data_IF_373362290642
#
_entry.id   IF_373362290642
#
_cell.length_a   1.000
_cell.length_b   1.000
_cell.length_c   1.000
_cell.angle_alpha   90.00
_cell.angle_beta   90.00
_cell.angle_gamma   90.00
#
_symmetry.space_group_name_H-M   'P 1'
#
loop_
_entity.id
_entity.type
_entity.pdbx_description
1 polymer ?
#
# COMPACT_ATOMS: atom_id res chain seq x y z
N UNK A 1 -14.81 1.12 -12.60
CA UNK A 1 -15.93 1.78 -12.63
C UNK A 1 -15.68 3.06 -12.04
N UNK A 2 -15.87 4.22 -12.19
CA UNK A 2 -15.66 5.99 -11.24
C UNK A 2 -16.14 5.96 -10.14
N UNK A 3 -15.16 5.55 -8.91
CA UNK A 3 -15.31 5.34 -7.33
C UNK A 3 -16.37 6.74 -7.02
N UNK A 4 -16.05 7.95 -8.00
CA UNK A 4 -16.36 9.30 -7.66
C UNK A 4 -18.10 9.06 -7.19
N UNK A 5 -18.93 8.27 -8.03
CA UNK A 5 -20.06 8.11 -8.23
C UNK A 5 -20.50 7.44 -6.38
N UNK A 6 -19.46 7.00 -5.83
CA UNK A 6 -20.22 6.25 -4.14
C UNK A 6 -19.28 7.03 -2.94
N UNK A 7 -19.16 8.38 -3.29
CA UNK A 7 -18.10 8.89 -2.33
C UNK A 7 -18.58 9.02 -1.19
N UNK A 8 -20.27 8.59 -1.03
CA UNK A 8 -20.68 8.54 0.85
C UNK A 8 -20.80 7.39 1.32
N UNK A 9 -20.74 6.40 0.34
CA UNK A 9 -20.96 5.01 0.85
C UNK A 9 -19.43 4.80 1.19
N UNK A 10 -18.30 5.20 0.74
CA UNK A 10 -17.00 4.80 0.74
C UNK A 10 -16.86 5.67 1.99
N UNK A 11 -16.67 7.25 1.91
CA UNK A 11 -16.80 7.77 3.16
C UNK A 11 -17.22 7.06 4.72
N UNK A 12 -18.51 6.91 4.26
CA UNK A 12 -19.29 6.35 5.68
C UNK A 12 -18.81 4.99 6.06
N UNK A 13 -18.72 3.68 4.77
CA UNK A 13 -17.78 2.58 5.48
C UNK A 13 -16.29 2.71 5.84
N UNK A 14 -15.64 3.57 5.60
CA UNK A 14 -13.93 3.99 5.72
C UNK A 14 -14.61 4.34 6.98
N UNK A 15 -15.34 5.37 7.71
CA UNK A 15 -15.35 6.19 8.76
C UNK A 15 -15.91 4.68 9.91
N UNK A 16 -16.31 3.86 9.56
CA UNK A 16 -17.29 2.87 10.77
C UNK A 16 -16.51 1.67 10.76
N UNK A 17 -15.89 1.18 9.41
CA UNK A 17 -15.01 -0.02 9.79
C UNK A 17 -13.44 0.31 9.93
N UNK A 18 -13.11 1.51 9.31
CA UNK A 18 -11.71 1.62 9.96
C UNK A 18 -10.89 1.19 8.21
N UNK A 19 -11.46 0.70 7.18
CA UNK A 19 -11.16 0.32 5.94
C UNK A 19 -12.71 0.33 5.19
N UNK A 20 -12.15 0.66 3.75
CA UNK A 20 -13.21 0.15 2.76
C UNK A 20 -12.27 0.18 1.22
N UNK A 21 -13.47 -1.31 0.93
CA UNK A 21 -12.78 -2.09 -0.80
C UNK A 21 -13.51 -1.29 -1.57
N UNK A 22 -12.70 -1.00 -2.84
CA UNK A 22 -13.03 -0.06 -3.83
C UNK A 22 -12.75 -0.81 -4.87
N UNK A 23 -13.42 -1.84 -5.80
CA UNK A 23 -13.13 -2.71 -6.67
C UNK A 23 -12.63 -1.83 -8.26
N UNK A 24 -12.29 -2.03 -8.72
CA UNK A 24 -11.68 -1.54 -10.40
C UNK A 24 -11.33 -0.47 -10.15
N UNK A 25 -10.29 -0.10 -9.04
CA UNK A 25 -10.08 1.44 -8.88
C UNK A 25 -8.64 1.36 -10.41
N UNK A 26 -8.11 0.73 -10.37
CA UNK A 26 -7.37 0.67 -11.53
C UNK A 26 -8.22 -0.63 -12.82
N UNK A 27 -8.78 0.15 -13.84
CA UNK A 27 -8.88 -1.55 -14.84
C UNK A 27 -7.65 -2.57 -14.91
N UNK A 28 -8.38 -3.54 -15.75
CA UNK A 28 -6.85 -4.03 -16.47
C UNK A 28 -5.78 -3.60 -17.12
N UNK A 29 -6.00 -2.28 -18.03
CA UNK A 29 -4.88 -1.46 -18.29
C UNK A 29 -4.15 -0.88 -17.75
N UNK A 30 -4.26 -0.27 -16.55
CA UNK A 30 -4.03 0.26 -15.08
C UNK A 30 -2.97 -0.52 -14.41
N UNK A 31 -3.75 -2.05 -14.64
CA UNK A 31 -2.93 -2.77 -13.61
C UNK A 31 -1.52 -3.47 -14.20
N UNK A 32 -1.99 -3.68 -15.92
CA UNK A 32 -0.60 -4.22 -16.59
C UNK A 32 0.51 -3.12 -16.84
N UNK A 33 0.00 -1.52 -17.03
CA UNK A 33 0.71 -0.60 -16.60
C UNK A 33 1.98 -0.55 -15.80
N UNK A 34 1.13 -0.44 -14.48
CA UNK A 34 1.98 -0.74 -12.75
C UNK A 34 2.81 -1.66 -12.97
N UNK A 35 2.50 -3.16 -13.62
CA UNK A 35 3.52 -4.57 -13.70
C UNK A 35 4.55 -3.61 -14.04
N UNK A 36 4.32 -3.85 -15.49
CA UNK A 36 5.15 -3.39 -16.21
C UNK A 36 6.36 -2.24 -16.02
N UNK A 37 5.94 -1.32 -15.47
CA UNK A 37 6.87 -0.17 -14.44
C UNK A 37 7.54 -0.50 -13.23
N UNK A 38 6.81 -2.02 -12.70
CA UNK A 38 7.83 -2.29 -11.45
C UNK A 38 8.87 -2.85 -12.23
N UNK A 39 8.46 -3.96 -13.55
CA UNK A 39 9.48 -4.67 -13.97
C UNK A 39 10.94 -3.68 -14.09
N UNK A 40 10.38 -2.75 -14.89
CA UNK A 40 11.17 -2.00 -15.32
C UNK A 40 11.82 -1.25 -14.18
N UNK A 41 11.44 -1.02 -13.31
CA UNK A 41 11.71 -0.54 -11.95
C UNK A 41 12.83 -1.27 -11.32
N UNK A 42 12.55 -2.70 -11.13
CA UNK A 42 13.56 -3.65 -10.52
C UNK A 42 14.44 -4.21 -11.36
N UNK A 43 14.37 -3.54 -12.49
CA UNK A 43 15.95 -3.89 -13.78
C UNK A 43 16.48 -2.79 -13.94
N UNK A 44 15.87 -1.53 -14.31
CA UNK A 44 17.00 -0.54 -14.35
C UNK A 44 17.04 0.87 -13.46
N UNK A 45 16.26 0.67 -12.31
CA UNK A 45 16.37 1.48 -10.76
C UNK A 45 16.97 0.56 -9.78
N UNK A 46 16.19 -0.11 -9.55
CA UNK A 46 16.59 -1.11 -8.22
C UNK A 46 18.34 -1.43 -8.19
N UNK A 47 18.60 -1.72 -8.96
CA UNK A 47 20.99 -2.30 -8.82
C UNK A 47 21.32 -0.68 -8.49
N UNK A 48 20.68 0.27 -8.96
CA UNK A 48 21.31 1.86 -8.44
C UNK A 48 20.66 2.74 -7.20
N UNK A 49 19.92 2.10 -6.32
CA UNK A 49 19.06 2.37 -5.31
C UNK A 49 20.05 1.95 -3.88
N UNK A 50 19.96 2.25 -2.73
CA UNK A 50 20.28 2.22 -1.53
C UNK A 50 20.01 0.79 -1.34
N UNK A 51 20.79 -0.42 -0.81
CA UNK A 51 20.51 -2.07 -0.56
C UNK A 51 19.72 -1.74 0.83
N UNK A 52 19.31 -0.98 1.58
CA UNK A 52 18.38 -0.55 3.01
C UNK A 52 16.93 -0.90 1.89
N UNK A 53 16.77 0.03 1.62
CA UNK A 53 15.82 0.04 0.50
C UNK A 53 15.28 -1.63 -0.14
N UNK A 54 15.66 -2.27 -0.25
CA UNK A 54 15.74 -2.99 -0.94
C UNK A 54 15.81 -4.59 -0.27
N UNK A 55 14.33 -5.09 0.15
CA UNK A 55 14.40 -6.44 0.91
C UNK A 55 14.35 -7.44 0.27
N UNK A 56 15.16 -8.38 0.03
CA UNK A 56 14.69 -9.82 -0.31
C UNK A 56 14.79 -10.92 0.56
N UNK A 57 14.01 -12.19 0.28
CA UNK A 57 13.83 -13.21 1.12
C UNK A 57 15.33 -14.01 1.51
N UNK A 58 16.51 -14.27 -0.01
CA UNK A 58 17.69 -14.17 0.22
C UNK A 58 18.54 -12.57 0.17
N UNK A 59 19.37 -12.82 1.14
CA UNK A 59 20.03 -11.76 1.43
C UNK A 59 21.12 -11.49 0.11
N UNK A 60 21.14 -10.12 -0.40
CA UNK A 60 21.95 -9.83 -1.80
C UNK A 60 21.23 -10.52 -2.85
N UNK A 61 20.16 -11.35 -3.11
CA UNK A 61 19.87 -12.02 -4.27
C UNK A 61 18.49 -11.41 -4.89
N UNK A 62 18.65 -10.33 -6.00
CA UNK A 62 18.05 -9.54 -6.56
C UNK A 62 16.72 -10.02 -7.07
N UNK A 63 16.52 -11.56 -7.56
CA UNK A 63 15.75 -12.48 -7.72
C UNK A 63 14.83 -12.63 -6.89
N UNK A 64 14.98 -12.70 -5.69
CA UNK A 64 14.21 -12.93 -4.70
C UNK A 64 13.57 -11.81 -4.23
N UNK A 65 13.60 -10.52 -4.65
CA UNK A 65 13.06 -9.28 -4.07
C UNK A 65 11.63 -9.39 -3.41
N UNK A 66 10.99 -9.11 -1.85
CA UNK A 66 10.07 -9.43 -1.59
C UNK A 66 9.35 -8.11 -1.22
N UNK A 67 10.51 -6.79 -0.99
CA UNK A 67 9.33 -5.97 -0.84
C UNK A 67 10.77 -4.80 -1.25
N UNK A 68 10.17 -3.94 -1.78
CA UNK A 68 10.46 -2.14 -2.20
C UNK A 68 10.02 -0.88 -1.75
N UNK A 69 10.61 -0.13 -0.82
CA UNK A 69 10.21 1.01 -0.32
C UNK A 69 10.91 2.20 -0.92
N UNK A 70 10.51 3.60 -0.71
CA UNK A 70 10.35 4.66 -1.15
C UNK A 70 10.61 4.65 -2.86
N UNK A 71 10.19 4.18 -3.26
CA UNK A 71 9.76 3.71 -5.09
C UNK A 71 10.13 5.41 -5.74
N UNK A 72 8.51 5.67 -4.60
CA UNK A 72 8.65 7.75 -5.30
C UNK A 72 9.83 8.90 -5.42
N UNK A 73 10.62 8.36 -4.35
CA UNK A 73 11.81 8.90 -3.91
C UNK A 73 13.51 8.56 -5.01
N UNK A 74 13.18 7.49 -5.91
CA UNK A 74 13.83 7.22 -6.72
C UNK A 74 13.60 7.41 -8.47
N UNK A 75 11.81 7.23 -8.80
CA UNK A 75 11.82 6.79 -9.91
C UNK A 75 10.32 8.00 -9.94
N UNK A 76 10.43 9.04 -11.28
CA UNK A 76 9.50 9.41 -11.58
C UNK A 76 8.01 8.89 -11.84
N UNK A 77 8.37 7.57 -12.27
CA UNK A 77 6.65 7.22 -12.62
C UNK A 77 5.80 7.03 -11.14
N UNK A 78 6.79 6.45 -10.30
CA UNK A 78 6.25 5.72 -8.83
C UNK A 78 5.53 7.22 -8.35
N UNK A 79 7.09 8.68 -8.39
CA UNK A 79 6.54 9.89 -7.71
C UNK A 79 5.21 10.60 -8.40
N UNK A 80 5.21 10.43 -9.90
CA UNK A 80 3.92 11.10 -10.56
C UNK A 80 2.59 10.03 -10.13
N UNK A 81 3.01 8.89 -10.13
CA UNK A 81 1.91 7.69 -9.24
C UNK A 81 1.25 8.36 -8.13
N UNK A 82 2.06 8.50 -7.20
CA UNK A 82 1.66 8.65 -5.56
C UNK A 82 1.10 10.00 -5.10
N UNK A 83 1.23 11.38 -6.39
CA UNK A 83 0.88 12.25 -6.50
C UNK A 83 -0.29 12.74 -7.48
N UNK A 84 -1.18 12.10 -8.18
CA UNK A 84 -1.73 11.80 -9.28
C UNK A 84 -3.28 12.02 -8.73
N UNK A 85 -3.98 12.70 -8.99
CA UNK A 85 -5.48 13.36 -8.48
C UNK A 85 -6.08 12.00 -8.33
N UNK A 86 -6.14 11.21 -8.94
CA UNK A 86 -7.20 9.65 -8.69
C UNK A 86 -6.79 9.04 -7.38
N UNK A 87 -5.51 9.46 -6.84
CA UNK A 87 -5.43 9.21 -5.44
C UNK A 87 -5.05 10.23 -4.07
N UNK A 88 -5.01 11.43 -4.61
CA UNK A 88 -4.88 12.51 -4.00
C UNK A 88 -6.51 12.73 -3.34
N UNK A 89 -7.01 12.82 -4.60
CA UNK A 89 -8.76 12.89 -4.16
C UNK A 89 -9.32 12.04 -3.74
N UNK A 90 -9.05 10.77 -3.76
CA UNK A 90 -9.87 9.76 -2.50
C UNK A 90 -8.92 10.52 -1.25
N UNK A 91 -7.84 10.16 -0.95
CA UNK A 91 -7.15 10.27 0.53
C UNK A 91 -7.82 11.30 1.01
N UNK A 92 -7.78 12.72 0.06
CA UNK A 92 -8.68 13.91 0.85
C UNK A 92 -9.96 13.65 1.12
N UNK A 93 -10.65 13.03 0.27
CA UNK A 93 -12.06 12.34 0.79
C UNK A 93 -12.32 11.68 1.94
N UNK A 94 -11.19 11.14 2.36
CA UNK A 94 -11.28 9.96 3.28
C UNK A 94 -10.57 10.40 4.61
N UNK A 95 -9.65 11.42 4.63
CA UNK A 95 -9.01 12.20 5.48
C UNK A 95 -9.95 13.39 5.81
N UNK A 96 -10.12 13.91 5.14
CA UNK A 96 -11.37 15.32 5.44
C UNK A 96 -10.36 16.74 5.21
N UNK A 97 -9.14 16.53 4.74
CA UNK A 97 -8.46 17.69 4.41
C UNK A 97 -7.00 17.47 3.68
N UNK A 98 -6.10 18.42 3.67
CA UNK A 98 -5.46 18.40 2.69
C UNK A 98 -4.41 17.15 3.11
N UNK A 99 -3.65 16.46 2.39
CA UNK A 99 -2.64 15.22 2.36
C UNK A 99 -1.34 15.29 1.71
N UNK A 100 -0.61 14.74 2.47
CA UNK A 100 1.08 14.12 1.49
C UNK A 100 1.48 12.69 1.44
N UNK A 101 1.44 12.37 0.39
CA UNK A 101 2.39 11.66 0.26
C UNK A 101 3.96 11.31 0.86
N UNK A 102 3.33 10.14 1.33
CA UNK A 102 4.69 9.69 2.17
C UNK A 102 5.41 8.48 1.95
N UNK A 103 4.71 7.27 1.47
CA UNK A 103 5.88 6.11 1.05
C UNK A 103 4.77 5.54 0.27
N UNK A 104 5.47 4.86 -0.90
CA UNK A 104 5.69 4.06 -2.25
C UNK A 104 6.26 2.77 -2.23
N UNK A 105 5.47 1.76 -1.59
CA UNK A 105 5.98 0.28 -1.71
C UNK A 105 5.45 -0.45 -2.51
N UNK A 106 6.43 -1.88 -2.94
CA UNK A 106 6.08 -2.80 -3.85
C UNK A 106 6.40 -4.12 -2.76
N UNK A 107 5.53 -4.79 -2.66
CA UNK A 107 5.47 -6.27 -1.88
C UNK A 107 5.24 -7.17 -2.89
N UNK A 108 6.19 -8.27 -3.18
CA UNK A 108 5.95 -9.39 -3.28
C UNK A 108 5.82 -10.93 -2.94
N UNK A 109 4.79 -11.51 -2.79
CA UNK A 109 4.46 -12.36 -1.90
C UNK A 109 4.88 -13.59 -3.07
N UNK A 110 5.89 -14.58 -2.83
CA UNK A 110 5.93 -15.49 -3.70
C UNK A 110 5.34 -17.03 -3.24
N UNK A 111 4.92 -18.05 -3.54
CA UNK A 111 4.55 -19.09 -2.83
C UNK A 111 5.66 -19.74 -2.71
N UNK A 112 5.22 -20.24 -1.29
CA UNK A 112 5.64 -21.27 -0.23
C UNK A 112 6.90 -20.61 0.66
N UNK A 113 7.38 -19.52 -0.01
CA UNK A 113 8.18 -18.96 0.96
C UNK A 113 8.05 -17.48 1.58
N UNK A 114 6.52 -16.77 1.74
CA UNK A 114 6.26 -16.08 1.94
C UNK A 114 5.62 -16.57 3.31
N UNK A 115 6.03 -15.48 4.53
CA UNK A 115 5.45 -15.62 5.71
C UNK A 115 3.73 -15.13 6.16
N UNK A 116 3.11 -15.55 6.85
CA UNK A 116 1.97 -14.46 7.16
C UNK A 116 2.47 -13.15 8.04
N UNK A 117 2.08 -12.22 7.60
CA UNK A 117 2.33 -10.62 7.93
C UNK A 117 1.57 -10.79 9.42
N UNK A 118 2.07 -10.48 10.67
CA UNK A 118 1.52 -10.23 11.80
C UNK A 118 0.60 -9.42 11.86
N UNK A 119 -0.76 -9.45 12.79
CA UNK A 119 -1.83 -8.31 13.23
C UNK A 119 -0.65 -7.55 13.67
N UNK A 120 -1.31 -5.85 13.21
CA UNK A 120 -0.50 -4.58 13.10
C UNK A 120 -1.02 -3.84 13.59
N UNK A 121 -0.84 -2.43 14.26
CA UNK A 121 -1.90 -1.33 13.52
C UNK A 121 -0.43 -0.31 13.34
N UNK A 122 -0.77 0.28 11.83
CA UNK A 122 0.75 0.97 11.07
C UNK A 122 0.79 2.50 11.85
N UNK A 123 -0.30 2.85 12.29
CA UNK A 123 0.25 4.39 13.36
C UNK A 123 1.31 3.88 14.47
N UNK A 124 1.02 2.73 15.03
CA UNK A 124 2.22 2.71 16.15
C UNK A 124 3.79 2.63 15.28
N UNK A 125 3.81 2.34 14.00
CA UNK A 125 5.29 2.79 13.33
C UNK A 125 5.18 3.66 12.83
N UNK A 126 4.38 4.51 12.76
CA UNK A 126 4.58 5.79 11.95
C UNK A 126 4.75 6.72 12.52
N UNK A 127 4.45 6.62 14.03
CA UNK A 127 5.02 7.49 14.85
C UNK A 127 3.81 9.02 14.75
N UNK A 128 2.78 9.05 13.97
CA UNK A 128 2.49 10.29 14.10
C UNK A 128 1.57 11.42 14.86
N UNK A 129 1.69 12.38 14.75
CA UNK A 129 1.05 13.06 16.04
C UNK A 129 0.31 14.75 15.46
N UNK A 130 -0.81 14.92 15.17
CA UNK A 130 -2.37 13.11 15.21
C UNK A 130 -1.98 12.65 14.61
N UNK A 131 -1.93 10.54 14.77
CA UNK A 131 -2.18 10.08 14.42
C UNK A 131 -2.84 9.52 13.11
N UNK A 132 -2.89 10.27 12.10
CA UNK A 132 -3.95 10.91 11.22
C UNK A 132 -2.84 9.83 9.42
N UNK A 133 -3.09 8.91 9.55
CA UNK A 133 -2.91 8.33 7.74
C UNK A 133 -3.88 7.58 7.32
N UNK A 134 -3.69 7.14 6.21
CA UNK A 134 -4.06 6.09 5.76
C UNK A 134 -3.02 5.13 4.14
N UNK A 135 -3.00 3.85 4.50
CA UNK A 135 -2.61 3.39 3.76
C UNK A 135 -3.91 2.92 2.56
N UNK A 136 -3.44 3.16 1.56
CA UNK A 136 -4.30 2.17 0.11
C UNK A 136 -3.41 1.15 -0.38
N UNK A 137 -3.59 0.25 -0.32
CA UNK A 137 -3.20 -1.25 -0.98
C UNK A 137 -4.09 -1.82 -2.49
N UNK A 138 -3.10 -1.44 -3.32
CA UNK A 138 -3.70 -2.17 -4.41
C UNK A 138 -3.33 -3.56 -4.57
N UNK A 139 -4.15 -4.36 -4.95
CA UNK A 139 -3.97 -6.01 -5.62
C UNK A 139 -3.45 -5.70 -6.92
N UNK A 140 -2.41 -6.55 -7.40
CA UNK A 140 -1.75 -6.24 -8.72
C UNK A 140 -2.20 -7.62 -9.20
N UNK A 141 -2.27 -9.03 -8.77
CA UNK A 141 -2.96 -10.04 -8.93
C UNK A 141 -4.13 -10.24 -8.00
N UNK A 142 -5.15 -11.69 -8.76
CA UNK A 142 -6.16 -12.10 -7.62
C UNK A 142 -5.50 -12.43 -6.75
N UNK A 143 -6.36 -11.55 -5.49
CA UNK A 143 -5.95 -12.30 -3.97
C UNK A 143 -7.10 -12.45 -3.42
N UNK A 144 -7.16 -13.68 -2.51
CA UNK A 144 -8.15 -14.26 -1.95
C UNK A 144 -7.68 -14.76 -0.49
N UNK A 145 -8.51 -15.50 0.14
CA UNK A 145 -8.14 -16.03 1.54
C UNK A 145 -7.16 -16.95 1.88
N UNK A 146 -6.66 -18.09 0.56
CA UNK A 146 -5.47 -18.88 0.59
C UNK A 146 -4.27 -18.37 0.04
N UNK A 147 -4.25 -17.27 -1.23
CA UNK A 147 -3.13 -16.76 -1.46
C UNK A 147 -2.47 -15.10 -0.62
N UNK A 148 -3.02 -15.13 0.83
CA UNK A 148 -2.74 -13.82 1.40
C UNK A 148 -3.26 -12.69 0.94
N UNK A 149 -4.37 -12.58 1.29
CA UNK A 149 -5.45 -11.07 1.53
C UNK A 149 -5.92 -10.21 2.60
N UNK A 150 -5.45 -9.39 2.74
CA UNK A 150 -5.22 -8.33 3.35
C UNK A 150 -6.71 -8.54 4.40
N UNK A 151 -6.52 -8.93 5.81
CA UNK A 151 -7.53 -8.66 7.06
C UNK A 151 -7.45 -8.00 7.93
N UNK A 152 -8.68 -7.61 7.73
CA UNK A 152 -9.24 -6.28 9.20
C UNK A 152 -9.82 -6.32 10.23
N UNK A 153 -9.47 -6.16 11.51
CA UNK A 153 -10.94 -5.81 12.61
C UNK A 153 -11.45 -4.98 12.11
N UNK A 154 -12.79 -5.14 11.81
CA UNK A 154 -13.56 -3.61 11.61
C UNK A 154 -14.20 -3.07 13.12
N UNK A 155 -13.76 -1.63 12.86
CA UNK A 155 -13.61 -0.31 14.04
C UNK A 155 -13.03 -0.75 14.98
N UNK A 156 -11.69 -1.23 14.55
CA UNK A 156 -10.29 -1.37 15.57
C UNK A 156 -10.22 0.22 15.55
N UNK A 157 -10.03 0.67 14.74
CA UNK A 157 -9.35 1.91 14.84
C UNK A 157 -9.82 3.09 15.52
N UNK A 158 -11.98 3.12 16.09
CA UNK A 158 -12.30 3.39 17.33
C UNK A 158 -11.44 3.80 18.43
N UNK A 159 -11.06 2.40 19.00
CA UNK A 159 -10.07 2.24 20.24
C UNK A 159 -8.71 2.85 20.50
N UNK A 160 -8.53 3.41 19.71
CA UNK A 160 -6.62 4.33 19.28
C UNK A 160 -5.61 3.11 19.29
N UNK A 161 -4.73 3.27 19.80
CA UNK A 161 -3.59 2.40 19.80
C UNK A 161 -3.36 1.37 20.65
N UNK A 162 -3.77 0.26 20.37
CA UNK A 162 -3.40 -0.64 21.73
C UNK A 162 -1.56 -1.23 21.91
N UNK A 163 -1.56 -1.48 23.48
CA UNK A 163 -0.04 -2.22 23.49
C UNK A 163 0.48 -2.62 22.79
N UNK A 164 1.59 -2.51 22.37
CA UNK A 164 2.54 -3.44 21.25
C UNK A 164 3.49 -4.03 21.85
N UNK A 165 4.11 -5.03 21.77
CA UNK A 165 5.23 -6.17 21.98
C UNK A 165 6.13 -6.11 20.90
N UNK A 166 7.12 -6.69 21.47
CA UNK A 166 8.15 -7.26 20.03
C UNK A 166 7.79 -7.81 20.06
N UNK A 167 6.94 -8.95 18.94
CA UNK A 167 7.22 -10.18 18.40
C UNK A 167 8.94 -10.99 18.08
#
# INVERSE_FOLDING_TARGET
MDWTGNRKRIKDEFRSRGYVVIREFLNSQGVEELRREIERYTRDVVPRIYPRDVYCEVKDRLDTIKQLIRMSEYDDYFRKLILSERYVSLAKLLLGGSVVGKNMQWFNKPREVSRATPPHQDGYYFMLAPNEALTMWLALDEVDEDNGCVRYVSGSHLFGLRPHERT
#
